data_IF_224733804722
#
_entry.id   IF_224733804722
#
_cell.length_a   1.000
_cell.length_b   1.000
_cell.length_c   1.000
_cell.angle_alpha   90.00
_cell.angle_beta   90.00
_cell.angle_gamma   90.00
#
_symmetry.space_group_name_H-M   'P 1'
#
loop_
_entity.id
_entity.type
_entity.pdbx_description
1 polymer ?
#
# COMPACT_ATOMS: atom_id res chain seq x y z
N UNK A 1 -0.12 13.45 -7.87
CA UNK A 1 -0.55 11.82 -7.20
C UNK A 1 -1.68 12.74 -6.32
N UNK A 2 -2.98 12.55 -6.24
CA UNK A 2 -3.98 13.57 -5.45
C UNK A 2 -4.06 12.57 -3.99
N UNK A 3 -3.90 13.09 -3.13
CA UNK A 3 -3.98 12.12 -1.79
C UNK A 3 -5.27 12.41 -0.74
N UNK A 4 -5.86 11.78 -0.23
CA UNK A 4 -7.32 11.54 0.49
C UNK A 4 -8.21 11.73 -0.70
N UNK A 5 -8.06 11.01 -1.35
CA UNK A 5 -9.24 10.80 -2.27
C UNK A 5 -10.28 9.49 -1.19
N UNK A 6 -11.40 9.93 -1.57
CA UNK A 6 -12.31 9.20 -1.08
C UNK A 6 -13.54 9.06 -1.93
N UNK A 7 -13.62 9.70 -3.28
CA UNK A 7 -14.89 9.07 -4.15
C UNK A 7 -14.14 9.29 -5.34
N UNK A 8 -14.83 8.91 -6.85
CA UNK A 8 -14.36 8.96 -8.21
C UNK A 8 -14.99 10.15 -8.47
N UNK A 9 -15.49 11.30 -8.02
CA UNK A 9 -16.58 12.32 -8.52
C UNK A 9 -14.87 13.24 -7.73
N UNK A 10 -14.17 12.88 -6.87
CA UNK A 10 -12.92 14.09 -6.55
C UNK A 10 -12.08 13.66 -7.26
N UNK A 11 -11.72 12.30 -7.92
CA UNK A 11 -10.81 12.32 -8.88
C UNK A 11 -11.29 12.96 -9.86
N UNK A 12 -12.61 13.08 -10.44
CA UNK A 12 -12.70 13.74 -11.82
C UNK A 12 -12.55 15.10 -11.59
N UNK A 13 -13.28 15.73 -9.93
CA UNK A 13 -13.16 17.49 -10.16
C UNK A 13 -11.43 18.04 -9.77
N UNK A 14 -10.47 17.05 -9.26
CA UNK A 14 -9.27 17.34 -9.25
C UNK A 14 -8.73 17.33 -10.65
N UNK A 15 -8.89 16.43 -11.51
CA UNK A 15 -8.49 16.26 -12.96
C UNK A 15 -8.96 17.27 -13.95
N UNK A 16 -10.14 17.97 -13.44
CA UNK A 16 -10.68 18.96 -14.41
C UNK A 16 -9.95 20.45 -13.92
N UNK A 17 -9.29 20.66 -12.32
CA UNK A 17 -8.68 21.61 -11.74
C UNK A 17 -7.37 21.61 -12.90
N UNK A 18 -6.50 20.22 -12.53
CA UNK A 18 -5.01 19.95 -13.56
C UNK A 18 -5.22 20.39 -14.89
N UNK A 19 -6.46 20.21 -15.72
CA UNK A 19 -6.41 20.24 -17.11
C UNK A 19 -6.99 21.86 -17.69
N UNK A 20 -7.85 23.01 -16.24
CA UNK A 20 -7.66 23.95 -16.31
C UNK A 20 -6.04 24.76 -15.96
N UNK A 21 -5.28 24.17 -15.07
CA UNK A 21 -4.17 24.77 -14.91
C UNK A 21 -2.92 24.54 -16.26
N UNK A 22 -3.19 23.11 -16.65
CA UNK A 22 -2.57 23.44 -17.84
C UNK A 22 -2.72 23.84 -18.90
N UNK A 23 -4.00 24.11 -19.44
CA UNK A 23 -4.35 25.06 -20.36
C UNK A 23 -4.11 26.47 -19.91
N UNK A 24 -3.74 27.20 -18.71
CA UNK A 24 -3.45 28.68 -18.70
C UNK A 24 -1.86 28.70 -18.72
N UNK A 25 -1.53 27.50 -18.61
CA UNK A 25 0.17 27.61 -18.66
C UNK A 25 0.44 27.18 -19.96
N UNK A 26 0.07 27.20 -20.62
CA UNK A 26 0.04 26.84 -22.00
C UNK A 26 -0.26 27.91 -23.16
N UNK A 27 -1.74 28.50 -22.36
CA UNK A 27 -1.90 29.94 -22.90
C UNK A 27 -0.89 30.76 -22.70
N UNK A 28 0.03 30.87 -21.55
CA UNK A 28 1.32 31.66 -21.07
C UNK A 28 2.53 31.64 -22.06
N UNK A 29 2.39 30.49 -22.94
CA UNK A 29 3.64 29.49 -24.08
C UNK A 29 4.55 29.08 -23.25
N UNK A 30 4.08 28.33 -21.90
CA UNK A 30 4.85 27.01 -21.27
C UNK A 30 4.46 25.85 -21.91
N UNK A 31 5.58 24.95 -22.41
CA UNK A 31 5.20 23.84 -22.43
C UNK A 31 5.04 23.31 -21.12
N UNK A 32 3.86 22.27 -21.27
CA UNK A 32 3.48 21.59 -20.24
C UNK A 32 3.50 20.11 -20.72
N UNK A 33 4.09 19.08 -20.11
CA UNK A 33 4.34 17.88 -20.58
C UNK A 33 2.47 16.96 -19.98
N UNK A 34 2.67 15.93 -20.80
CA UNK A 34 1.45 14.90 -20.43
C UNK A 34 1.94 14.40 -19.53
N UNK A 35 1.47 13.94 -18.23
CA UNK A 35 2.25 13.48 -16.87
C UNK A 35 1.20 12.54 -16.36
N UNK A 36 0.96 11.47 -16.02
CA UNK A 36 0.47 10.15 -15.68
C UNK A 36 0.07 10.86 -14.02
N UNK A 37 -1.37 10.37 -13.96
CA UNK A 37 -2.38 10.84 -12.89
C UNK A 37 -2.44 9.96 -12.23
N UNK A 38 -1.71 9.82 -10.80
CA UNK A 38 -2.11 8.74 -9.97
C UNK A 38 -2.52 9.13 -8.83
N UNK A 39 -3.62 8.05 -8.01
CA UNK A 39 -4.04 8.77 -6.75
C UNK A 39 -3.76 7.70 -5.65
N UNK A 40 -3.91 8.54 -4.24
CA UNK A 40 -3.17 7.63 -3.00
C UNK A 40 -4.37 6.87 -2.30
N UNK A 41 -4.53 5.72 -2.14
CA UNK A 41 -5.78 5.10 -1.82
C UNK A 41 -5.07 4.70 0.01
N UNK A 42 -5.87 5.67 0.83
CA UNK A 42 -5.06 6.24 2.05
C UNK A 42 -6.63 6.34 2.79
N UNK A 43 -7.74 6.14 2.27
CA UNK A 43 -9.18 6.39 3.31
C UNK A 43 -9.54 5.14 2.72
N UNK A 44 -10.79 4.47 3.47
CA UNK A 44 -11.20 3.29 3.77
C UNK A 44 -12.54 3.25 2.22
N UNK A 45 -12.72 4.16 2.38
CA UNK A 45 -13.90 4.15 1.13
C UNK A 45 -13.66 4.23 -0.28
N UNK A 46 -12.38 4.77 -0.26
CA UNK A 46 -11.10 4.39 -1.44
C UNK A 46 -10.73 2.94 -1.96
N UNK A 47 -10.60 2.66 -0.73
CA UNK A 47 -10.24 1.25 -0.75
C UNK A 47 -11.54 0.01 -0.84
N UNK A 48 -12.20 0.57 -0.22
CA UNK A 48 -13.89 -0.34 -1.17
C UNK A 48 -13.68 0.28 -2.10
N UNK A 49 -14.03 1.09 -3.14
CA UNK A 49 -14.06 1.97 -4.51
C UNK A 49 -12.78 1.16 -5.02
N UNK A 50 -12.10 0.87 -4.67
CA UNK A 50 -11.00 0.91 -5.52
C UNK A 50 -10.93 0.24 -6.89
N UNK A 51 -11.91 -0.59 -7.45
CA UNK A 51 -11.98 -1.01 -8.66
C UNK A 51 -12.79 0.27 -9.91
N UNK A 52 -13.54 1.01 -8.91
CA UNK A 52 -14.06 1.92 -9.20
C UNK A 52 -13.08 3.17 -9.95
N UNK A 53 -12.26 3.71 -8.66
CA UNK A 53 -11.49 4.10 -8.78
C UNK A 53 -10.20 3.91 -9.87
N UNK A 54 -9.68 2.60 -9.89
CA UNK A 54 -8.92 2.08 -11.05
C UNK A 54 -8.74 2.49 -12.47
N UNK A 55 -10.53 2.95 -12.77
CA UNK A 55 -10.62 3.35 -13.93
C UNK A 55 -10.44 4.61 -14.51
N UNK A 56 -10.21 5.82 -13.44
CA UNK A 56 -9.86 7.05 -13.52
C UNK A 56 -8.25 7.32 -13.24
N UNK A 57 -7.64 6.12 -12.82
CA UNK A 57 -5.98 7.07 -11.87
C UNK A 57 -5.65 6.13 -13.38
N UNK A 58 -4.28 6.37 -13.31
CA UNK A 58 -3.10 5.77 -14.02
C UNK A 58 -2.24 5.11 -13.18
N UNK A 59 -1.63 5.26 -11.79
CA UNK A 59 -1.52 3.89 -10.78
C UNK A 59 -2.39 4.63 -9.27
N UNK A 60 -1.88 3.11 -8.42
CA UNK A 60 -2.01 4.02 -7.10
C UNK A 60 -0.89 3.91 -6.26
N UNK A 61 -1.06 4.82 -5.05
CA UNK A 61 0.05 4.57 -3.88
C UNK A 61 -0.92 4.29 -2.77
N UNK A 62 -0.47 3.44 -2.20
CA UNK A 62 -1.17 2.86 -0.64
C UNK A 62 -0.55 3.62 0.36
N UNK A 63 -1.12 4.39 1.32
CA UNK A 63 -0.69 5.44 2.43
C UNK A 63 -1.24 4.63 3.89
N UNK A 64 -0.27 3.56 3.58
CA UNK A 64 -0.55 2.66 4.66
C UNK A 64 -0.73 3.37 6.00
N UNK A 65 -0.08 4.12 6.86
CA UNK A 65 -0.32 4.88 7.50
C UNK A 65 -1.56 5.63 7.77
N UNK A 66 -2.15 6.49 7.15
CA UNK A 66 -3.62 6.87 7.30
C UNK A 66 -4.76 5.85 6.73
N UNK A 67 -4.60 4.85 5.78
CA UNK A 67 -5.51 3.66 5.91
C UNK A 67 -5.57 2.94 6.80
N UNK A 68 -4.49 2.38 8.31
CA UNK A 68 -4.23 2.06 9.50
C UNK A 68 -5.28 2.68 10.17
N UNK A 69 -4.89 4.06 10.26
CA UNK A 69 -5.43 5.33 11.19
C UNK A 69 -6.73 4.94 10.81
N UNK A 70 -7.59 5.35 9.92
CA UNK A 70 -9.16 5.31 9.75
C UNK A 70 -9.92 4.07 9.55
N UNK A 71 -9.17 3.28 9.48
CA UNK A 71 -9.89 1.74 9.16
C UNK A 71 -10.04 1.79 10.45
N UNK A 72 -8.90 1.57 11.95
CA UNK A 72 -8.98 1.16 13.17
C UNK A 72 -9.97 2.02 13.55
N UNK A 73 -10.11 3.23 12.98
CA UNK A 73 -10.52 4.41 13.98
C UNK A 73 -9.62 4.99 15.37
N UNK A 74 -8.52 4.35 15.03
CA UNK A 74 -7.37 4.82 16.08
C UNK A 74 -6.15 6.70 15.57
N UNK A 75 -5.95 7.46 16.37
CA UNK A 75 -4.97 8.32 16.03
C UNK A 75 -4.10 7.46 16.74
N UNK A 76 -2.29 7.30 15.66
CA UNK A 76 -1.47 7.38 15.81
C UNK A 76 -0.48 8.32 16.93
N UNK A 77 -0.75 9.44 16.83
CA UNK A 77 -0.32 10.63 17.74
C UNK A 77 -0.85 10.59 19.10
N UNK A 78 -2.54 10.07 19.25
CA UNK A 78 -2.30 10.45 20.55
C UNK A 78 -2.07 8.70 21.52
N UNK A 79 -1.06 8.84 22.74
CA UNK A 79 -0.71 8.03 23.55
C UNK A 79 -1.91 6.86 24.28
N UNK A 80 -3.21 7.84 24.48
CA UNK A 80 -4.36 6.48 24.91
C UNK A 80 -4.52 5.73 23.72
N UNK A 81 -4.32 5.76 22.59
CA UNK A 81 -5.30 4.95 21.86
C UNK A 81 -4.01 4.23 20.72
N UNK A 82 -2.76 4.79 20.32
CA UNK A 82 -1.85 4.29 19.57
C UNK A 82 -1.24 3.34 19.70
N UNK A 83 -1.56 2.32 20.45
CA UNK A 83 -1.65 0.98 20.80
C UNK A 83 -2.08 -0.01 19.87
N UNK A 84 -3.52 0.62 19.76
CA UNK A 84 -4.52 -0.12 18.93
C UNK A 84 -3.76 0.11 17.32
N UNK A 85 -2.90 0.63 16.29
CA UNK A 85 -2.40 1.02 15.77
C UNK A 85 -2.11 -0.33 15.27
N UNK A 86 -2.67 -1.22 14.35
CA UNK A 86 -1.56 -2.32 14.22
C UNK A 86 -1.97 -3.19 12.23
N UNK A 87 -0.41 -3.02 12.11
CA UNK A 87 -0.37 -2.77 11.22
C UNK A 87 -0.37 -4.46 10.34
N UNK A 88 -0.82 -5.11 11.22
CA UNK A 88 -1.24 -6.68 11.48
C UNK A 88 -2.45 -6.84 11.46
N UNK A 89 -3.42 -6.02 11.22
CA UNK A 89 -4.58 -6.15 11.75
C UNK A 89 -5.30 -6.97 10.18
N UNK A 90 -6.24 -8.22 10.37
CA UNK A 90 -6.87 -8.80 9.37
C UNK A 90 -7.40 -7.69 8.33
N UNK A 91 -8.33 -7.05 8.88
CA UNK A 91 -8.66 -5.83 8.04
C UNK A 91 -7.76 -5.36 6.98
N UNK A 92 -6.60 -4.55 7.30
CA UNK A 92 -5.48 -3.88 6.66
C UNK A 92 -5.17 -5.02 6.06
N UNK A 93 -4.58 -6.28 6.33
CA UNK A 93 -3.46 -6.73 4.86
C UNK A 93 -5.31 -7.11 4.29
N UNK A 94 -6.40 -7.41 4.76
CA UNK A 94 -7.35 -7.71 3.49
C UNK A 94 -7.63 -6.67 2.25
N UNK A 95 -7.59 -5.64 2.73
CA UNK A 95 -7.55 -4.24 2.17
C UNK A 95 -6.73 -3.98 1.22
N UNK A 96 -5.63 -4.00 1.69
CA UNK A 96 -4.27 -3.87 0.94
C UNK A 96 -4.38 -5.29 -0.55
N UNK A 97 -4.85 -6.30 -0.20
CA UNK A 97 -4.83 -7.45 -1.12
C UNK A 97 -6.20 -6.89 -1.83
N UNK A 98 -7.04 -6.20 -1.76
CA UNK A 98 -8.37 -5.73 -2.31
C UNK A 98 -8.31 -4.86 -3.49
N UNK A 99 -7.50 -3.81 -3.16
CA UNK A 99 -6.60 -2.75 -3.57
C UNK A 99 -5.73 -3.40 -4.86
N UNK A 100 -4.51 -3.92 -4.08
CA UNK A 100 -3.76 -4.75 -5.53
C UNK A 100 -4.39 -5.47 -6.77
N UNK A 101 -5.50 -6.26 -6.55
CA UNK A 101 -6.60 -7.09 -7.42
C UNK A 101 -7.44 -5.62 -7.88
N UNK A 102 -7.69 -4.60 -7.50
CA UNK A 102 -8.78 -4.01 -8.62
C UNK A 102 -7.71 -3.27 -9.34
N UNK A 103 -6.98 -2.88 -8.86
CA UNK A 103 -5.86 -2.31 -9.66
C UNK A 103 -5.44 -3.06 -10.98
N UNK A 104 -5.07 -4.77 -10.49
CA UNK A 104 -4.45 -5.61 -11.45
C UNK A 104 -5.12 -6.09 -12.67
N UNK A 105 -6.64 -6.04 -12.27
CA UNK A 105 -7.72 -5.96 -12.99
C UNK A 105 -7.81 -4.81 -14.21
N UNK A 106 -7.42 -3.82 -13.98
CA UNK A 106 -7.37 -2.35 -14.86
C UNK A 106 -5.70 -2.33 -15.81
N UNK A 107 -4.75 -3.34 -15.02
CA UNK A 107 -3.46 -3.10 -15.53
C UNK A 107 -2.54 -1.89 -15.04
N UNK A 108 -3.29 -1.22 -13.99
CA UNK A 108 -2.52 -0.32 -13.47
C UNK A 108 -1.70 -0.68 -12.24
N UNK A 109 -0.42 -0.05 -11.67
CA UNK A 109 0.14 -0.22 -10.77
C UNK A 109 -0.15 0.15 -9.79
N UNK A 110 0.79 -0.34 -8.64
CA UNK A 110 0.04 0.02 -7.48
C UNK A 110 1.47 0.47 -6.34
N UNK A 111 2.30 1.24 -5.93
CA UNK A 111 3.46 0.86 -5.56
C UNK A 111 2.53 1.54 -3.52
N UNK A 112 3.03 0.98 -2.34
CA UNK A 112 3.04 1.38 -0.99
C UNK A 112 4.30 2.50 -0.53
N UNK A 113 3.31 3.34 -0.06
CA UNK A 113 4.29 4.26 0.66
C UNK A 113 3.53 4.63 2.40
N UNK A 114 4.75 4.63 3.20
CA UNK A 114 4.40 4.52 4.90
C UNK A 114 5.70 3.37 5.46
N UNK A 115 5.11 3.40 6.58
CA UNK A 115 6.30 2.85 7.56
C UNK A 115 6.25 1.30 7.33
N UNK A 116 5.04 0.60 6.68
CA UNK A 116 4.90 -0.64 6.57
C UNK A 116 5.86 -1.12 5.47
N UNK A 117 6.03 0.02 4.53
CA UNK A 117 7.32 -0.28 3.42
C UNK A 117 8.71 -0.23 4.46
N UNK A 118 9.52 -0.19 5.25
CA UNK A 118 10.27 0.38 5.68
C UNK A 118 10.55 -0.73 6.66
N UNK A 119 9.49 -1.21 7.47
CA UNK A 119 9.73 -2.65 8.15
C UNK A 119 9.93 -3.96 7.54
N UNK A 120 11.03 -4.67 7.65
CA UNK A 120 11.87 -6.12 7.16
C UNK A 120 10.82 -6.59 6.91
N UNK A 121 10.04 -7.36 8.39
CA UNK A 121 8.63 -8.15 8.15
C UNK A 121 7.41 -8.11 7.39
N UNK A 122 7.16 -7.03 7.43
CA UNK A 122 5.61 -6.27 6.70
C UNK A 122 6.10 -6.34 5.19
N UNK A 123 7.73 -5.70 4.95
CA UNK A 123 7.64 -5.60 3.40
C UNK A 123 7.78 -7.03 2.72
N UNK A 124 8.11 -7.68 3.68
CA UNK A 124 8.37 -9.58 3.32
C UNK A 124 6.86 -9.55 2.65
N UNK A 125 5.69 -9.37 3.87
CA UNK A 125 4.65 -9.50 3.96
C UNK A 125 3.83 -8.82 2.50
N UNK A 126 4.02 -7.62 2.53
CA UNK A 126 3.67 -6.93 1.07
C UNK A 126 3.81 -7.39 0.02
N UNK A 127 5.19 -7.80 -0.04
CA UNK A 127 6.03 -8.76 -1.21
C UNK A 127 4.60 -9.88 -1.76
N UNK A 128 4.50 -10.64 -0.43
CA UNK A 128 3.38 -11.55 -0.34
C UNK A 128 2.22 -11.52 -0.52
N UNK A 129 1.71 -10.09 -0.40
CA UNK A 129 0.61 -9.85 -1.18
C UNK A 129 0.38 -9.63 -2.48
N UNK A 130 1.35 -8.99 -3.30
CA UNK A 130 1.67 -9.07 -4.47
C UNK A 130 2.21 -7.82 -4.92
N UNK A 131 2.45 -6.73 -3.75
CA UNK A 131 3.23 -5.45 -3.81
C UNK A 131 4.63 -5.67 -4.66
N UNK A 132 5.09 -4.76 -5.41
CA UNK A 132 6.19 -4.77 -6.22
C UNK A 132 7.18 -3.44 -5.99
N UNK A 133 6.02 -2.05 -5.86
CA UNK A 133 7.16 -0.54 -5.64
C UNK A 133 6.41 -0.65 -4.28
N UNK A 134 7.57 0.14 -3.53
CA UNK A 134 7.98 0.24 -2.38
C UNK A 134 8.42 2.08 -2.28
N UNK A 135 7.92 3.04 -1.94
CA UNK A 135 8.27 4.06 -1.28
C UNK A 135 8.90 4.36 0.55
N UNK A 136 9.85 5.18 0.58
CA UNK A 136 10.46 5.09 1.81
C UNK A 136 11.10 5.87 1.37
N UNK A 137 11.97 6.04 2.96
CA UNK A 137 13.03 6.88 3.77
C UNK A 137 14.39 6.35 3.02
N UNK A 138 15.21 7.21 2.38
CA UNK A 138 16.94 7.01 1.59
C UNK A 138 17.40 6.04 2.73
N UNK A 139 17.14 6.30 4.37
CA UNK A 139 17.73 5.49 4.89
C UNK A 139 17.36 4.24 5.12
N UNK A 140 16.35 4.06 4.62
CA UNK A 140 15.41 2.40 4.79
C UNK A 140 16.03 1.58 3.19
N UNK A 141 16.68 2.49 2.03
CA UNK A 141 16.27 1.74 1.03
C UNK A 141 17.72 0.50 1.25
N UNK A 142 18.81 0.66 2.17
CA UNK A 142 20.06 -0.19 1.99
C UNK A 142 19.03 -1.79 2.86
N UNK A 143 18.32 -1.59 3.33
CA UNK A 143 17.75 -2.60 4.30
C UNK A 143 16.35 -3.20 3.36
N UNK A 144 15.78 -2.58 2.58
CA UNK A 144 14.62 -2.75 1.88
C UNK A 144 15.32 -3.81 0.56
N UNK A 145 16.52 -3.38 0.25
CA UNK A 145 17.50 -4.25 -1.02
C UNK A 145 17.64 -5.56 -0.61
N UNK A 146 18.28 -5.27 1.16
CA UNK A 146 18.93 -6.61 0.74
C UNK A 146 17.69 -7.83 1.25
N UNK A 147 16.47 -6.70 1.99
CA UNK A 147 15.21 -7.87 2.64
C UNK A 147 14.47 -8.65 0.95
N UNK A 148 14.33 -7.84 0.02
CA UNK A 148 14.13 -8.07 -1.68
C UNK A 148 15.11 -9.20 -1.85
N UNK A 149 16.19 -8.91 -1.91
CA UNK A 149 17.02 -10.14 -2.66
C UNK A 149 17.31 -11.56 -1.85
N UNK A 150 17.38 -11.03 -0.53
CA UNK A 150 16.69 -12.54 0.32
C UNK A 150 15.65 -13.53 0.67
N UNK A 151 14.51 -12.49 -0.09
CA UNK A 151 12.86 -12.98 -0.32
C UNK A 151 12.84 -13.75 -1.36
N UNK A 152 12.24 -14.50 -0.92
CA UNK A 152 11.32 -15.72 -2.34
C UNK A 152 10.26 -15.18 -2.61
N UNK A 153 9.52 -14.56 -3.55
CA UNK A 153 8.02 -14.40 -3.43
C UNK A 153 7.09 -15.44 -3.49
N UNK A 154 7.59 -16.29 -4.38
CA UNK A 154 6.84 -18.01 -4.28
C UNK A 154 6.35 -18.12 -2.53
N UNK A 155 7.39 -17.99 -2.03
CA UNK A 155 7.62 -18.62 -0.29
C UNK A 155 6.30 -16.93 -0.01
N UNK A 156 6.78 -16.29 0.10
CA UNK A 156 5.74 -15.28 0.90
C UNK A 156 4.64 -14.93 0.33
N UNK A 157 4.01 -15.72 -1.02
CA UNK A 157 2.61 -15.53 -1.72
C UNK A 157 2.11 -16.96 -0.48
N UNK A 158 2.52 -17.84 -0.57
CA UNK A 158 2.10 -18.57 -0.28
C UNK A 158 1.70 -18.16 1.27
N UNK A 159 2.77 -17.12 2.48
CA UNK A 159 2.46 -17.06 3.83
C UNK A 159 1.48 -15.86 3.51
N UNK A 160 1.48 -14.94 2.99
CA UNK A 160 0.08 -13.90 2.42
C UNK A 160 -1.17 -15.03 2.64
N UNK A 161 -1.42 -15.80 1.66
CA UNK A 161 -2.66 -16.40 1.24
C UNK A 161 -2.70 -17.24 2.90
N UNK A 162 -1.74 -17.88 3.58
CA UNK A 162 -2.18 -18.50 5.33
C UNK A 162 -3.04 -17.24 6.23
N UNK A 163 -1.81 -16.51 6.20
CA UNK A 163 -2.14 -14.45 6.69
C UNK A 163 -3.80 -14.21 6.73
N UNK A 164 -3.66 -13.89 5.66
CA UNK A 164 -5.30 -13.63 4.60
C UNK A 164 -6.42 -14.47 5.74
N UNK A 165 -5.94 -15.83 6.02
CA UNK A 165 -7.22 -16.40 6.50
C UNK A 165 -7.43 -15.95 8.12
N UNK A 166 -6.91 -15.93 9.11
CA UNK A 166 -6.48 -15.44 10.25
C UNK A 166 -7.01 -14.66 10.39
N UNK A 167 -7.65 -14.32 11.58
CA UNK A 167 -8.78 -13.89 12.37
C UNK A 167 -8.60 -12.89 13.48
N UNK A 168 -6.91 -13.23 13.76
CA UNK A 168 -6.81 -12.11 14.60
C UNK A 168 -4.79 -11.64 15.14
N UNK A 169 -4.89 -10.79 15.31
CA UNK A 169 -3.47 -10.37 15.39
C UNK A 169 -2.12 -11.25 15.97
N UNK A 170 -2.61 -11.81 16.96
CA UNK A 170 -1.86 -12.59 17.60
C UNK A 170 -1.77 -14.02 16.92
N UNK A 171 -2.65 -14.44 15.76
CA UNK A 171 -2.54 -15.68 14.97
C UNK A 171 -1.56 -15.42 14.29
N UNK A 172 -1.34 -14.14 13.66
CA UNK A 172 -0.69 -13.71 12.24
C UNK A 172 0.94 -13.62 13.38
N UNK A 173 0.72 -12.77 14.34
CA UNK A 173 1.98 -13.12 14.60
C UNK A 173 3.04 -13.96 14.97
N UNK A 174 2.36 -14.98 15.84
CA UNK A 174 2.38 -16.30 16.09
C UNK A 174 2.77 -16.88 14.78
N UNK A 175 2.09 -16.89 13.96
CA UNK A 175 2.29 -17.64 12.51
C UNK A 175 3.73 -17.34 11.90
N UNK A 176 3.58 -15.91 11.45
CA UNK A 176 4.93 -15.27 11.04
C UNK A 176 5.72 -15.54 11.67
N UNK A 177 5.90 -15.59 13.34
CA UNK A 177 7.31 -16.36 13.95
C UNK A 177 8.06 -17.49 13.85
N UNK A 178 6.94 -18.36 13.55
CA UNK A 178 7.02 -20.14 13.45
C UNK A 178 8.00 -19.81 11.76
N UNK A 179 7.25 -19.13 10.68
CA UNK A 179 7.50 -19.30 9.42
C UNK A 179 9.41 -18.53 8.90
N UNK A 180 9.37 -17.45 10.41
CA UNK A 180 10.66 -16.93 10.29
C UNK A 180 11.91 -17.99 11.18
N UNK A 181 11.46 -18.53 12.06
CA UNK A 181 12.28 -19.64 12.75
C UNK A 181 12.60 -20.78 11.77
N UNK A 182 11.09 -21.82 11.06
CA UNK A 182 11.61 -22.14 9.82
C UNK A 182 13.28 -21.91 9.18
N UNK A 183 12.90 -21.13 8.61
CA UNK A 183 13.69 -20.59 7.35
C UNK A 183 15.24 -20.30 8.25
N UNK A 184 15.56 -19.76 8.95
CA UNK A 184 16.64 -19.67 9.78
C UNK A 184 17.30 -20.94 9.82
N UNK A 185 16.23 -22.66 10.32
CA UNK A 185 17.16 -23.67 10.32
C UNK A 185 17.36 -24.23 8.80
N UNK A 186 16.53 -24.13 7.86
CA UNK A 186 16.54 -24.32 6.82
C UNK A 186 18.05 -23.91 5.73
N UNK A 187 18.79 -22.56 6.43
CA UNK A 187 19.62 -22.23 6.15
C UNK A 187 21.09 -22.34 6.64
N UNK A 188 21.45 -23.25 7.37
CA UNK A 188 22.29 -24.48 7.76
C UNK A 188 22.63 -25.54 7.10
N UNK A 189 22.03 -25.85 6.13
CA UNK A 189 22.04 -27.40 5.21
C UNK A 189 22.44 -27.20 4.19
#
# INVERSE_FOLDING_TARGET
MFPFVSSVQEVRDAKNLLLEAQEELTARGLRVPDVPVGIMIEVPSAAFTASLLAKEADFFTIGTNDLIQYTLAVDRTDDRVSNRYEPLHPAILRLLRHVRRAAARQGIVVSVCGEMASDPLLLKLLIGCGLREFSMTPGAIPMARRVVKETSARQMMRVAARVLTLGTVEEIEQYLSEEVAKNEVGSEG
#
